data_IF_742261969910
#
_entry.id   IF_742261969910
#
_cell.length_a   1.000
_cell.length_b   1.000
_cell.length_c   1.000
_cell.angle_alpha   90.00
_cell.angle_beta   90.00
_cell.angle_gamma   90.00
#
_symmetry.space_group_name_H-M   'P 1'
#
loop_
_entity.id
_entity.type
_entity.pdbx_description
1 polymer ?
#
# COMPACT_ATOMS: atom_id res chain seq x y z
N UNK A 1 -28.10 -7.56 3.42
CA UNK A 1 -28.46 -7.08 1.79
C UNK A 1 -27.32 -5.64 1.61
N UNK A 2 -26.28 -6.25 0.91
CA UNK A 2 -25.08 -4.69 0.24
C UNK A 2 -26.00 -3.50 0.45
N UNK A 3 -25.74 -2.49 1.56
CA UNK A 3 -26.51 -1.57 0.92
C UNK A 3 -25.84 -0.87 -0.81
N UNK A 4 -26.83 -0.48 -1.93
CA UNK A 4 -26.55 -0.83 -2.92
C UNK A 4 -24.97 -0.06 -3.25
N UNK A 5 -24.70 0.82 -2.90
CA UNK A 5 -23.73 1.73 -3.30
C UNK A 5 -22.57 2.19 -2.28
N UNK A 6 -22.31 0.73 -1.20
CA UNK A 6 -20.87 0.70 -0.68
C UNK A 6 -20.08 -0.30 -0.98
N UNK A 7 -18.92 0.54 -2.00
CA UNK A 7 -17.90 -0.55 -2.30
C UNK A 7 -16.44 0.26 -2.47
N UNK A 8 -15.80 -0.62 -3.15
CA UNK A 8 -14.48 0.18 -2.76
C UNK A 8 -14.07 1.75 -3.09
N UNK A 9 -14.82 1.27 -4.23
CA UNK A 9 -14.69 3.34 -4.94
C UNK A 9 -14.86 4.02 -4.12
N UNK A 10 -16.32 4.12 -3.26
CA UNK A 10 -16.57 4.81 -2.33
C UNK A 10 -16.63 5.10 -1.04
N UNK A 11 -15.50 4.21 -0.61
CA UNK A 11 -14.26 4.37 0.27
C UNK A 11 -13.08 5.05 -0.01
N UNK A 12 -12.73 4.89 -1.39
CA UNK A 12 -11.56 5.68 -1.11
C UNK A 12 -11.93 6.73 -1.32
N UNK A 13 -13.25 7.42 -2.44
CA UNK A 13 -12.97 8.58 -2.86
C UNK A 13 -13.37 9.38 -1.22
N UNK A 14 -14.30 8.97 -0.04
CA UNK A 14 -14.34 9.47 1.08
C UNK A 14 -13.35 9.81 1.17
N UNK A 15 -12.08 8.57 1.48
CA UNK A 15 -10.53 9.13 1.95
C UNK A 15 -10.07 10.36 1.84
N UNK A 16 -10.17 10.41 0.01
CA UNK A 16 -9.54 11.16 -0.81
C UNK A 16 -9.72 12.86 -1.08
N UNK A 17 -11.35 12.95 -0.45
CA UNK A 17 -12.05 13.99 -0.13
C UNK A 17 -11.78 14.08 1.40
N UNK A 18 -10.76 13.78 1.92
CA UNK A 18 -10.75 14.18 3.60
C UNK A 18 -12.48 14.00 4.19
N UNK A 19 -13.31 13.07 4.09
CA UNK A 19 -14.30 12.96 4.51
C UNK A 19 -14.76 12.23 5.58
N UNK A 20 -14.03 12.35 6.81
CA UNK A 20 -13.96 10.95 8.16
C UNK A 20 -15.30 11.46 8.69
N UNK A 21 -16.58 11.79 7.81
CA UNK A 21 -18.09 11.79 8.89
C UNK A 21 -18.66 10.80 7.27
N UNK A 22 -18.47 10.79 6.50
CA UNK A 22 -18.69 9.70 5.28
C UNK A 22 -18.33 8.27 5.68
N UNK A 23 -16.99 8.41 5.94
CA UNK A 23 -15.90 7.00 5.92
C UNK A 23 -16.35 6.06 7.38
N UNK A 24 -16.74 6.80 8.88
CA UNK A 24 -17.44 6.65 9.58
C UNK A 24 -18.81 6.07 9.44
N UNK A 25 -19.87 6.81 8.76
CA UNK A 25 -21.11 6.27 8.24
C UNK A 25 -20.66 4.91 7.46
N UNK A 26 -19.92 4.85 6.73
CA UNK A 26 -19.27 3.02 5.66
C UNK A 26 -18.80 2.34 6.80
N UNK A 27 -17.80 2.78 8.07
CA UNK A 27 -17.98 1.64 8.88
C UNK A 27 -19.02 0.96 9.51
N UNK A 28 -19.77 1.96 10.11
CA UNK A 28 -20.34 1.42 11.16
C UNK A 28 -22.25 0.79 10.00
N UNK A 29 -22.21 0.71 8.82
CA UNK A 29 -22.73 0.21 7.94
C UNK A 29 -22.60 -1.30 7.74
N UNK A 30 -21.37 -1.37 7.29
CA UNK A 30 -20.82 -2.28 7.14
C UNK A 30 -20.08 -3.44 8.19
N UNK A 31 -20.42 -2.75 9.42
CA UNK A 31 -20.57 -3.79 10.87
C UNK A 31 -21.78 -4.99 10.72
N UNK A 32 -23.14 -3.92 10.39
CA UNK A 32 -24.52 -4.03 10.61
C UNK A 32 -24.47 -5.50 9.67
N UNK A 33 -23.45 -5.23 8.46
CA UNK A 33 -24.14 -5.93 7.25
C UNK A 33 -23.52 -7.80 7.78
N UNK A 34 -24.02 -8.95 6.55
CA UNK A 34 -23.56 -9.84 6.80
C UNK A 34 -22.13 -10.32 6.41
N UNK A 35 -21.43 -10.76 7.68
CA UNK A 35 -19.99 -10.91 7.58
C UNK A 35 -19.53 -11.60 6.48
N UNK A 36 -19.85 -11.84 5.21
CA UNK A 36 -19.13 -12.83 4.21
C UNK A 36 -17.70 -12.06 3.78
N UNK A 37 -16.72 -13.01 3.31
CA UNK A 37 -15.45 -12.48 2.85
C UNK A 37 -15.05 -10.85 2.35
N UNK A 38 -16.23 -10.77 1.30
CA UNK A 38 -16.13 -9.09 0.44
C UNK A 38 -16.77 -8.37 1.66
N UNK A 39 -17.62 -8.53 2.83
CA UNK A 39 -17.73 -7.33 3.53
C UNK A 39 -16.95 -7.15 4.52
N UNK A 40 -16.10 -8.15 5.19
CA UNK A 40 -14.87 -8.24 5.76
C UNK A 40 -13.56 -7.79 4.92
N UNK A 41 -13.52 -7.87 4.29
CA UNK A 41 -12.60 -7.23 3.70
C UNK A 41 -12.69 -5.75 3.09
N UNK A 42 -14.02 -5.39 2.57
CA UNK A 42 -14.40 -3.96 2.58
C UNK A 42 -14.72 -3.46 3.98
N UNK A 43 -14.89 -3.57 5.06
CA UNK A 43 -14.65 -3.42 6.11
C UNK A 43 -13.11 -3.39 6.48
N UNK A 44 -12.53 -3.96 6.54
CA UNK A 44 -11.41 -3.88 6.65
C UNK A 44 -10.39 -2.67 6.27
N UNK A 45 -10.80 -2.23 4.77
CA UNK A 45 -10.05 -0.85 3.93
C UNK A 45 -10.67 0.01 4.76
N UNK A 46 -12.33 0.24 4.98
CA UNK A 46 -12.61 1.33 5.59
C UNK A 46 -12.08 1.56 7.13
N UNK A 47 -11.91 0.47 8.09
CA UNK A 47 -11.24 1.06 9.21
C UNK A 47 -9.67 1.57 9.13
N UNK A 48 -9.18 0.55 8.29
CA UNK A 48 -7.85 1.49 7.61
C UNK A 48 -7.36 2.97 7.70
N UNK A 49 -8.40 3.26 6.36
CA UNK A 49 -8.75 4.34 6.24
C UNK A 49 -9.72 5.75 6.72
N UNK A 50 -10.19 4.87 7.55
CA UNK A 50 -10.56 5.68 8.63
C UNK A 50 -9.44 6.41 9.52
N UNK A 51 -9.25 5.13 10.47
CA UNK A 51 -7.93 5.42 11.10
C UNK A 51 -7.04 6.30 10.53
N UNK A 52 -6.51 6.28 9.20
CA UNK A 52 -5.88 7.05 8.34
C UNK A 52 -6.04 8.44 8.61
N UNK A 53 -7.35 8.64 8.04
CA UNK A 53 -7.35 10.30 8.52
C UNK A 53 -7.29 11.05 9.81
N UNK A 54 -7.87 9.98 11.14
CA UNK A 54 -7.83 10.69 12.35
C UNK A 54 -6.15 11.04 12.58
N UNK A 55 -5.22 10.81 11.82
CA UNK A 55 -4.15 10.56 11.95
C UNK A 55 -3.49 9.75 13.14
N UNK A 56 -3.81 8.72 13.43
CA UNK A 56 -4.00 8.14 14.60
C UNK A 56 -3.67 6.38 14.70
N UNK A 57 -3.41 6.30 13.21
CA UNK A 57 -2.47 4.54 13.29
C UNK A 57 -1.66 3.68 14.50
N UNK A 58 -1.46 4.77 15.26
CA UNK A 58 -0.41 3.64 16.24
C UNK A 58 -1.30 3.71 17.11
N UNK A 59 -2.77 4.31 17.77
CA UNK A 59 -3.18 4.49 18.26
C UNK A 59 -4.46 3.18 18.33
N UNK A 60 -4.59 3.03 17.06
CA UNK A 60 -5.26 1.67 16.40
C UNK A 60 -5.47 0.58 17.69
N UNK A 61 -6.86 0.64 17.84
CA UNK A 61 -6.90 -0.79 19.03
C UNK A 61 -6.33 -2.30 18.29
N UNK A 62 -5.82 -2.79 19.17
CA UNK A 62 -4.80 -4.16 18.71
C UNK A 62 -6.22 -4.79 18.12
N UNK A 63 -6.79 -5.23 18.31
CA UNK A 63 -7.91 -5.78 17.86
C UNK A 63 -8.47 -5.84 16.64
N UNK A 64 -8.60 -3.95 15.96
CA UNK A 64 -8.62 -3.44 14.97
C UNK A 64 -7.33 -4.34 13.63
N UNK A 65 -6.10 -3.81 14.65
CA UNK A 65 -4.79 -4.36 13.65
C UNK A 65 -4.93 -5.74 13.39
N UNK A 66 -5.72 -6.52 14.49
CA UNK A 66 -5.43 -8.22 13.94
C UNK A 66 -6.63 -8.42 13.66
N UNK A 67 -7.50 -7.86 13.28
CA UNK A 67 -8.93 -7.54 11.97
C UNK A 67 -8.47 -7.49 10.79
N UNK A 68 -7.65 -6.35 10.30
CA UNK A 68 -7.34 -6.22 9.32
C UNK A 68 -6.09 -7.58 8.96
N UNK A 69 -5.17 -7.20 9.39
CA UNK A 69 -4.23 -8.44 9.18
C UNK A 69 -4.47 -10.00 8.60
N UNK A 70 -5.68 -10.68 9.87
CA UNK A 70 -6.02 -11.52 9.46
C UNK A 70 -6.93 -11.19 8.20
N UNK A 71 -7.64 -10.38 7.62
CA UNK A 71 -8.26 -9.99 6.38
C UNK A 71 -7.22 -10.00 5.18
N UNK A 72 -6.08 -9.90 5.44
CA UNK A 72 -5.23 -9.56 4.71
C UNK A 72 -4.57 -11.07 4.57
N UNK A 73 -4.57 -12.30 5.13
CA UNK A 73 -3.98 -13.53 5.22
C UNK A 73 -5.06 -14.19 5.13
N UNK A 74 -6.29 -14.13 5.20
CA UNK A 74 -7.60 -15.15 4.72
C UNK A 74 -7.88 -15.93 3.42
N UNK A 75 -6.95 -15.90 2.88
CA UNK A 75 -6.52 -16.42 1.47
C UNK A 75 -5.21 -16.60 0.87
N UNK A 76 -5.02 -18.37 0.64
CA UNK A 76 -3.49 -18.60 0.35
C UNK A 76 -3.08 -17.73 -0.65
N UNK A 77 -3.79 -17.75 -2.20
CA UNK A 77 -3.44 -17.01 -3.31
C UNK A 77 -3.44 -16.04 -3.61
N UNK A 78 -3.57 -14.80 -2.62
CA UNK A 78 -3.50 -13.41 -2.73
C UNK A 78 -4.36 -12.63 -3.78
N UNK A 79 -5.34 -12.62 -3.62
CA UNK A 79 -6.34 -12.05 -4.50
C UNK A 79 -6.04 -10.28 -4.67
N UNK A 80 -6.97 -10.34 -5.76
CA UNK A 80 -6.53 -8.64 -5.87
C UNK A 80 -7.31 -7.73 -4.66
N UNK A 81 -7.97 -8.16 -3.99
CA UNK A 81 -8.62 -7.30 -2.70
C UNK A 81 -7.75 -7.44 -1.71
N UNK A 82 -7.11 -8.43 -1.20
CA UNK A 82 -6.24 -8.96 -0.38
C UNK A 82 -4.71 -7.95 -0.83
N UNK A 83 -4.34 -8.11 -1.69
CA UNK A 83 -3.07 -7.25 -2.42
C UNK A 83 -3.57 -6.05 -1.73
N UNK A 84 -4.47 -5.61 -2.50
CA UNK A 84 -5.00 -3.71 -2.23
C UNK A 84 -4.85 -3.76 -0.49
N UNK A 85 -5.72 -4.23 0.07
CA UNK A 85 -5.52 -3.99 1.71
C UNK A 85 -4.17 -3.83 2.30
N UNK A 86 -3.17 -4.90 1.84
CA UNK A 86 -1.80 -5.37 2.52
C UNK A 86 -0.96 -4.02 1.85
N UNK A 87 -1.28 -3.66 0.49
CA UNK A 87 -0.16 -2.26 0.02
C UNK A 87 -0.50 -1.18 0.42
N UNK A 88 -1.88 -0.86 1.51
CA UNK A 88 -2.31 0.29 1.90
C UNK A 88 -1.98 -0.19 3.26
N UNK A 89 -1.80 -1.37 4.23
CA UNK A 89 -1.68 -1.37 5.66
C UNK A 89 -0.14 -2.01 5.85
N UNK A 90 0.79 -2.04 5.29
CA UNK A 90 2.28 -2.02 5.75
C UNK A 90 2.68 -1.51 7.41
N UNK A 91 1.85 -0.28 7.37
CA UNK A 91 2.60 0.47 8.81
C UNK A 91 2.02 -0.39 10.04
N UNK A 92 1.37 -1.44 9.70
CA UNK A 92 0.59 -1.97 10.75
C UNK A 92 1.50 -3.44 11.25
N UNK A 93 2.62 -3.62 10.50
CA UNK A 93 3.61 -5.10 10.42
C UNK A 93 4.89 -4.12 10.80
N UNK A 94 5.19 -4.89 11.73
CA UNK A 94 7.01 -4.72 11.33
C UNK A 94 7.80 -4.91 10.53
N UNK A 95 8.83 -4.39 10.51
CA UNK A 95 9.68 -4.40 9.46
C UNK A 95 10.10 -5.83 9.27
N UNK A 96 10.56 -6.89 10.04
CA UNK A 96 10.71 -7.81 9.93
C UNK A 96 9.66 -9.05 9.71
N UNK A 97 8.54 -8.84 9.43
CA UNK A 97 7.46 -9.24 9.33
C UNK A 97 6.81 -8.80 7.64
N UNK A 98 7.48 -7.37 7.71
CA UNK A 98 7.70 -6.78 6.28
C UNK A 98 8.47 -7.18 5.21
N UNK A 99 9.46 -7.50 5.41
CA UNK A 99 11.25 -8.31 4.83
C UNK A 99 10.51 -9.71 4.56
N UNK A 100 9.52 -10.47 5.39
CA UNK A 100 8.88 -11.90 5.15
C UNK A 100 8.09 -12.02 4.02
N UNK A 101 7.04 -11.17 4.20
CA UNK A 101 5.82 -11.10 3.36
C UNK A 101 6.11 -11.09 1.75
N UNK A 102 6.93 -9.73 1.65
CA UNK A 102 7.44 -8.93 0.75
C UNK A 102 8.14 -10.02 -0.38
N UNK A 103 9.49 -10.52 0.32
CA UNK A 103 9.99 -11.88 -0.05
C UNK A 103 8.87 -12.83 -0.52
N UNK A 104 8.07 -13.55 0.43
CA UNK A 104 6.98 -14.45 -0.68
C UNK A 104 6.10 -13.88 -1.48
N UNK A 105 5.58 -12.43 -1.74
CA UNK A 105 5.56 -11.97 -3.24
C UNK A 105 6.40 -11.64 -4.44
N UNK A 106 7.42 -11.47 -3.70
CA UNK A 106 8.39 -11.44 -5.03
C UNK A 106 8.74 -13.30 -5.42
N UNK A 107 8.79 -13.95 -4.67
CA UNK A 107 8.84 -15.85 -5.23
C UNK A 107 8.06 -16.00 -5.56
N UNK A 108 6.65 -15.11 -5.68
CA UNK A 108 5.40 -15.91 -5.78
C UNK A 108 4.60 -15.09 -7.57
N UNK A 109 5.74 -13.75 -7.73
CA UNK A 109 5.98 -13.38 -8.82
C UNK A 109 6.60 -13.63 -10.02
N UNK A 110 7.23 -14.68 -9.98
CA UNK A 110 8.13 -15.29 -10.48
C UNK A 110 7.51 -16.41 -11.60
N UNK A 111 6.20 -16.94 -10.90
CA UNK A 111 6.08 -18.47 -11.47
C UNK A 111 4.29 -18.04 -11.83
N UNK A 112 3.77 -16.79 -11.08
CA UNK A 112 2.43 -16.49 -11.53
C UNK A 112 1.91 -15.92 -12.44
N UNK A 113 0.90 -16.37 -12.97
CA UNK A 113 0.58 -15.53 -14.92
C UNK A 113 -0.48 -14.78 -14.60
N UNK A 114 -1.10 -14.87 -13.29
CA UNK A 114 -2.42 -14.11 -12.78
C UNK A 114 -2.15 -12.25 -12.99
N UNK A 115 -3.00 -11.66 -14.03
CA UNK A 115 -2.57 -10.31 -14.79
C UNK A 115 -3.54 -9.15 -13.26
N UNK A 116 -4.22 -9.41 -12.65
CA UNK A 116 -4.49 -8.85 -11.54
C UNK A 116 -3.01 -8.53 -10.53
N UNK A 117 -3.08 -9.92 -9.98
CA UNK A 117 -1.73 -10.20 -9.29
C UNK A 117 -0.63 -9.02 -9.71
N UNK A 118 0.07 -9.69 -11.02
CA UNK A 118 1.11 -8.43 -11.74
C UNK A 118 0.84 -7.67 -11.55
N UNK A 119 -0.68 -6.46 -11.48
CA UNK A 119 -0.86 -5.13 -11.42
C UNK A 119 -0.43 -4.65 -10.09
N UNK A 120 -0.70 -5.02 -9.15
CA UNK A 120 -0.49 -5.06 -7.65
C UNK A 120 0.98 -4.93 -7.03
N UNK A 121 1.43 -5.78 -7.58
CA UNK A 121 3.37 -5.96 -7.45
C UNK A 121 3.84 -4.45 -7.57
N UNK A 122 4.12 -3.62 -8.52
CA UNK A 122 5.03 -2.58 -8.59
C UNK A 122 4.61 -1.37 -7.34
N UNK A 123 3.44 -1.24 -7.21
CA UNK A 123 2.37 -0.13 -6.25
C UNK A 123 3.00 -0.50 -4.58
N UNK A 124 2.93 -1.92 -4.51
CA UNK A 124 3.46 -2.93 -2.91
C UNK A 124 4.46 -2.55 -2.99
N UNK A 125 5.59 -2.79 -3.98
CA UNK A 125 7.21 -2.55 -3.74
C UNK A 125 7.83 -1.16 -3.49
N UNK A 126 7.00 -0.01 -4.27
CA UNK A 126 6.92 1.18 -4.22
C UNK A 126 6.89 1.11 -2.60
N UNK A 127 5.43 1.36 -1.99
CA UNK A 127 5.69 1.17 -0.66
C UNK A 127 6.06 0.44 0.31
N UNK A 128 6.86 -0.73 -0.20
CA UNK A 128 7.39 -1.20 0.84
C UNK A 128 9.30 -0.81 0.95
N UNK A 129 9.07 -0.31 -0.15
CA UNK A 129 10.55 0.62 -0.28
C UNK A 129 10.58 1.81 0.45
N UNK A 130 9.52 2.73 0.45
CA UNK A 130 9.21 3.71 1.49
C UNK A 130 9.23 3.54 2.64
N UNK A 131 8.80 2.30 3.50
CA UNK A 131 8.76 1.61 4.71
C UNK A 131 9.60 1.33 4.95
N UNK A 132 10.68 0.88 4.18
CA UNK A 132 12.01 0.32 4.19
C UNK A 132 12.82 1.50 4.59
N UNK A 133 13.17 2.66 4.15
CA UNK A 133 13.70 3.75 4.02
C UNK A 133 13.35 4.36 5.65
N UNK A 134 12.11 5.01 5.56
CA UNK A 134 11.65 5.59 6.58
C UNK A 134 12.09 4.58 8.20
N UNK A 135 12.16 3.66 8.19
CA UNK A 135 12.49 2.77 8.78
C UNK A 135 14.15 2.48 9.28
N UNK A 136 14.98 2.36 8.55
CA UNK A 136 15.85 2.17 8.55
C UNK A 136 16.44 0.73 8.05
N UNK A 137 15.56 -0.06 7.70
CA UNK A 137 15.48 -1.13 7.50
C UNK A 137 16.80 -2.37 7.39
N UNK A 138 17.19 -2.47 8.02
CA UNK A 138 18.98 -3.54 7.76
C UNK A 138 18.61 -4.83 6.63
N UNK A 139 17.71 -5.27 6.11
CA UNK A 139 17.59 -6.37 5.21
C UNK A 139 17.41 -5.98 3.80
N UNK A 140 19.02 -5.69 3.48
CA UNK A 140 19.68 -5.10 1.96
C UNK A 140 19.22 -6.19 0.69
N UNK A 141 19.03 -6.59 1.36
CA UNK A 141 18.59 -8.39 -0.15
C UNK A 141 17.19 -8.32 -0.46
N UNK A 142 16.23 -8.26 0.75
CA UNK A 142 15.04 -7.99 0.31
C UNK A 142 14.63 -6.77 -0.90
N UNK A 143 15.17 -5.62 0.08
CA UNK A 143 15.17 -4.01 -0.69
C UNK A 143 15.64 -4.26 -1.87
N UNK A 144 17.17 -5.00 -2.19
CA UNK A 144 17.68 -4.75 -3.86
C UNK A 144 16.74 -5.63 -5.05
N UNK A 145 16.04 -6.91 -4.07
CA UNK A 145 15.36 -7.47 -5.16
C UNK A 145 14.23 -6.43 -5.39
N UNK A 146 13.71 -6.08 -4.58
CA UNK A 146 12.20 -5.61 -4.96
C UNK A 146 13.21 -4.60 -5.83
N UNK A 147 13.64 -3.18 -5.56
CA UNK A 147 14.36 -2.73 -6.37
C UNK A 147 14.57 -3.28 -8.40
N UNK A 148 15.28 -4.45 -7.81
CA UNK A 148 15.36 -5.30 -9.68
C UNK A 148 14.07 -5.80 -9.44
N UNK A 149 13.07 -6.10 -9.09
CA UNK A 149 11.55 -6.05 -9.71
C UNK A 149 11.24 -5.26 -10.42
N UNK A 150 11.67 -3.81 -9.75
CA UNK A 150 10.67 -2.72 -9.68
C UNK A 150 11.60 -2.25 -11.66
N UNK A 151 12.91 -2.18 -11.49
CA UNK A 151 13.34 -2.27 -12.97
C UNK A 151 12.44 -3.04 -14.10
N UNK A 152 12.31 -4.31 -13.91
CA UNK A 152 11.34 -5.10 -14.94
C UNK A 152 10.03 -4.22 -15.34
N UNK A 153 9.72 -3.86 -14.13
CA UNK A 153 8.13 -3.04 -14.97
C UNK A 153 8.14 -2.51 -16.15
N UNK A 154 7.16 -3.17 -16.59
CA UNK A 154 6.79 -2.25 -18.52
C UNK A 154 6.44 -0.92 -18.32
N UNK A 155 7.36 -0.17 -19.50
CA UNK A 155 7.26 1.15 -19.18
C UNK A 155 6.15 1.53 -20.31
N UNK A 156 5.08 1.68 -20.04
CA UNK A 156 4.06 2.23 -20.12
C UNK A 156 3.30 3.45 -19.37
N UNK A 157 2.27 3.91 -19.45
CA UNK A 157 1.13 5.38 -18.63
C UNK A 157 0.72 4.96 -17.79
N UNK A 158 0.47 3.81 -17.82
CA UNK A 158 -0.42 2.89 -16.62
C UNK A 158 0.49 3.02 -15.09
N UNK A 159 1.78 2.83 -15.68
CA UNK A 159 2.97 2.21 -14.55
C UNK A 159 3.64 3.73 -14.31
N UNK A 160 3.49 4.68 -14.95
CA UNK A 160 4.48 6.09 -14.68
C UNK A 160 4.60 6.25 -13.23
N UNK A 161 3.87 6.49 -12.40
CA UNK A 161 4.02 6.68 -11.48
C UNK A 161 4.97 5.64 -10.57
N UNK A 162 4.32 4.12 -10.94
CA UNK A 162 5.84 3.30 -10.19
C UNK A 162 7.25 3.79 -10.71
N UNK A 163 7.09 3.89 -12.31
CA UNK A 163 8.37 3.75 -12.83
C UNK A 163 9.21 4.78 -11.74
N UNK A 164 8.63 6.31 -12.00
CA UNK A 164 9.49 7.51 -11.33
C UNK A 164 9.45 6.92 -10.27
N UNK A 165 9.24 6.44 -9.31
CA UNK A 165 9.00 6.15 -7.66
C UNK A 165 10.62 4.79 -7.45
N UNK A 166 9.89 3.87 -8.57
CA UNK A 166 11.17 3.07 -8.69
C UNK A 166 12.27 3.57 -8.57
N UNK A 167 12.65 4.41 -9.64
CA UNK A 167 13.96 5.47 -9.79
C UNK A 167 14.34 6.21 -8.71
N UNK A 168 13.19 6.87 -8.10
CA UNK A 168 13.88 7.51 -6.66
C UNK A 168 14.36 6.60 -5.38
N UNK A 169 13.73 5.60 -5.18
CA UNK A 169 14.02 4.25 -4.44
C UNK A 169 15.29 3.62 -4.74
N UNK A 170 15.49 3.45 -6.20
CA UNK A 170 17.04 3.07 -6.91
C UNK A 170 18.07 4.48 -7.10
N UNK A 171 17.58 5.48 -6.50
CA UNK A 171 18.78 6.51 -6.67
C UNK A 171 19.18 6.93 -5.05
N UNK A 172 18.40 6.62 -4.34
CA UNK A 172 18.67 6.31 -2.92
C UNK A 172 19.53 5.15 -2.10
N UNK A 173 18.92 4.03 -3.16
CA UNK A 173 19.86 2.53 -2.78
C UNK A 173 21.21 3.11 -3.40
N UNK A 174 21.18 3.71 -4.32
CA UNK A 174 22.69 3.69 -4.83
C UNK A 174 23.32 4.93 -4.34
N UNK A 175 22.99 5.72 -3.55
CA UNK A 175 23.54 7.16 -3.15
C UNK A 175 23.50 8.02 -3.77
N UNK A 176 22.39 7.89 -5.12
CA UNK A 176 22.64 9.09 -5.96
C UNK A 176 21.53 9.88 -5.23
N UNK A 177 22.10 10.69 -4.82
CA UNK A 177 21.28 11.83 -4.09
C UNK A 177 20.77 13.20 -5.11
N UNK A 178 21.59 13.11 -5.49
CA UNK A 178 21.34 14.75 -7.16
C UNK A 178 20.21 13.50 -7.91
N UNK A 179 20.37 12.64 -8.11
CA UNK A 179 19.26 12.20 -9.13
C UNK A 179 17.73 12.13 -7.98
N UNK A 180 17.75 11.51 -7.23
CA UNK A 180 16.82 11.57 -6.22
C UNK A 180 16.07 12.65 -5.87
N UNK A 181 16.99 13.86 -5.71
CA UNK A 181 16.58 15.23 -5.73
C UNK A 181 16.07 16.22 -7.08
N UNK A 182 16.14 15.62 -8.04
CA UNK A 182 15.53 15.82 -9.66
C UNK A 182 14.36 14.86 -10.03
N UNK A 183 14.29 14.05 -9.25
CA UNK A 183 12.36 13.18 -9.21
C UNK A 183 11.64 14.05 -8.38
N UNK A 184 12.58 14.00 -7.02
CA UNK A 184 11.50 15.30 -5.77
C UNK A 184 11.18 16.68 -6.48
N UNK A 185 11.80 17.53 -7.04
CA UNK A 185 11.60 18.53 -7.69
C UNK A 185 10.93 18.71 -9.02
N UNK A 186 10.63 17.15 -9.99
CA UNK A 186 9.66 17.13 -11.00
C UNK A 186 8.65 17.07 -9.95
N UNK A 187 8.45 16.06 -8.83
CA UNK A 187 6.85 16.09 -8.03
C UNK A 187 6.44 17.39 -8.13
N UNK A 188 7.42 17.81 -7.22
CA UNK A 188 7.24 19.93 -6.95
C UNK A 188 6.08 20.66 -8.31
N UNK A 189 6.81 20.51 -9.42
CA UNK A 189 6.58 20.91 -10.51
C UNK A 189 5.49 20.59 -10.42
N UNK A 190 4.76 19.59 -11.33
CA UNK A 190 3.64 18.63 -11.16
C UNK A 190 2.27 19.28 -9.75
N UNK A 191 2.95 19.35 -9.17
CA UNK A 191 1.89 19.64 -8.04
C UNK A 191 1.53 18.66 -6.73
N UNK A 192 2.46 17.94 -7.14
CA UNK A 192 2.91 16.81 -6.07
C UNK A 192 3.35 16.96 -4.36
N UNK A 193 3.21 18.09 -3.77
CA UNK A 193 3.53 18.73 -2.72
C UNK A 193 3.24 18.11 -1.44
N UNK A 194 1.79 17.37 -1.63
CA UNK A 194 1.51 16.58 0.02
C UNK A 194 1.75 15.80 -0.74
N UNK A 195 2.58 14.63 -1.68
CA UNK A 195 2.67 13.55 -1.59
C UNK A 195 4.17 13.51 -1.13
N UNK A 196 4.94 14.49 -1.71
CA UNK A 196 6.47 14.64 -1.05
C UNK A 196 6.36 15.00 0.25
N UNK A 197 5.72 15.98 1.00
CA UNK A 197 5.75 15.92 2.16
C UNK A 197 5.74 14.63 3.19
N UNK A 198 4.90 13.45 2.43
CA UNK A 198 5.43 12.43 3.19
C UNK A 198 5.82 11.20 3.09
N UNK A 199 6.89 11.11 2.06
CA UNK A 199 7.74 10.50 1.41
C UNK A 199 9.06 10.92 2.10
N UNK A 200 9.21 9.76 2.23
CA UNK A 200 10.93 9.19 3.02
C UNK A 200 12.24 10.81 2.15
N UNK A 201 12.98 11.47 2.61
CA UNK A 201 13.76 12.08 2.17
C UNK A 201 15.13 11.97 2.94
N UNK A 202 16.24 12.34 2.12
CA UNK A 202 17.59 12.38 2.50
C UNK A 202 18.88 13.08 1.68
#
# INVERSE_FOLDING_TARGET
>A
MIHPYTNYFTVSESYYRNNLIAIQKIVNDLKHEKQDRQTKNLLAHAILLKNNLEGNIDKMPISQKNFIKESIFEVDNWDKYNLRLFSMAMSLFEIEEMNVIVQSILDKSKQNKDADFARFIPAILVNFLDYSFCLGNENTKVIERAIDQLKQVETSPQNCFTLIMGKYYESLWNKNYKNAHKIINFLHQIGMDDFVAKMYKK
#
